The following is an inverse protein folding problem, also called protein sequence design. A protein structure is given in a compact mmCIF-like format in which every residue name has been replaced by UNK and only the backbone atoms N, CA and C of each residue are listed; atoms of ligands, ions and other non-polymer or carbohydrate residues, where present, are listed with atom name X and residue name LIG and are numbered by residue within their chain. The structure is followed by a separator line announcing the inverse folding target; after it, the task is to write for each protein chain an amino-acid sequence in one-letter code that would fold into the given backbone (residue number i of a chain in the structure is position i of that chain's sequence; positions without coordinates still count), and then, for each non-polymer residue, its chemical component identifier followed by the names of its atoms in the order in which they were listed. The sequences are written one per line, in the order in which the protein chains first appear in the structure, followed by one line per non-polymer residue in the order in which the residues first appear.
data_IF_229278827956
#
_entry.id   IF_229278827956
#
_cell.length_a   1.000
_cell.length_b   1.000
_cell.length_c   1.000
_cell.angle_alpha   90.00
_cell.angle_beta   90.00
_cell.angle_gamma   90.00
#
_symmetry.space_group_name_H-M   'P 1'
#
loop_
_entity.id
_entity.type
_entity.pdbx_description
1 polymer ?
#
# COMPACT_ATOMS: atom_id res chain seq x y z
N UNK A 1 -51.06 28.73 -7.01
CA UNK A 1 -51.86 27.99 -8.73
C UNK A 1 -51.72 26.63 -8.72
N UNK A 2 -50.30 25.93 -7.87
CA UNK A 2 -50.52 24.39 -7.78
C UNK A 2 -51.66 23.30 -6.73
N UNK A 3 -51.98 24.31 -6.04
CA UNK A 3 -52.77 23.46 -5.25
C UNK A 3 -54.34 22.55 -5.19
N UNK A 4 -54.40 23.03 -6.93
CA UNK A 4 -55.64 22.22 -7.62
C UNK A 4 -54.74 20.65 -8.03
N UNK A 5 -53.80 20.90 -8.30
CA UNK A 5 -52.92 19.72 -9.08
C UNK A 5 -52.66 19.04 -8.09
N UNK A 6 -52.07 19.34 -6.84
CA UNK A 6 -51.73 18.83 -5.46
C UNK A 6 -53.37 17.90 -5.02
N UNK A 7 -54.32 18.08 -5.08
CA UNK A 7 -55.29 17.89 -4.59
C UNK A 7 -56.00 16.47 -5.88
N UNK A 8 -55.60 17.29 -7.23
CA UNK A 8 -56.17 16.20 -7.87
C UNK A 8 -55.11 14.43 -7.98
N UNK A 9 -54.00 14.80 -7.71
CA UNK A 9 -52.89 13.66 -7.24
C UNK A 9 -53.45 13.19 -6.28
N UNK A 10 -53.45 13.46 -4.95
CA UNK A 10 -53.87 12.93 -4.02
C UNK A 10 -55.20 12.22 -3.93
N UNK A 11 -56.21 12.74 -4.67
CA UNK A 11 -57.45 12.15 -4.82
C UNK A 11 -57.26 10.99 -5.93
N UNK A 12 -56.06 10.93 -6.85
CA UNK A 12 -55.95 9.55 -8.03
C UNK A 12 -55.44 8.57 -6.86
N UNK A 13 -54.52 8.57 -5.99
CA UNK A 13 -53.48 7.92 -5.15
C UNK A 13 -54.32 7.21 -4.31
N UNK A 14 -55.55 8.15 -3.24
CA UNK A 14 -56.64 7.26 -2.24
C UNK A 14 -57.71 6.35 -3.18
N UNK A 15 -57.59 6.39 -4.60
CA UNK A 15 -58.46 5.82 -5.32
C UNK A 15 -57.79 4.14 -5.13
N UNK A 16 -56.34 4.24 -6.08
CA UNK A 16 -55.55 3.19 -6.25
C UNK A 16 -54.53 2.82 -5.03
N UNK A 17 -55.00 2.44 -3.90
CA UNK A 17 -53.45 2.43 -2.85
C UNK A 17 -52.63 1.28 -3.67
N UNK A 18 -52.98 0.48 -4.38
CA UNK A 18 -52.01 -0.60 -4.99
C UNK A 18 -50.82 0.10 -5.23
N UNK A 19 -51.02 1.04 -6.58
CA UNK A 19 -50.11 1.46 -7.39
C UNK A 19 -49.25 2.98 -6.14
N UNK A 20 -49.78 3.34 -5.27
CA UNK A 20 -48.68 4.15 -4.18
C UNK A 20 -47.79 2.57 -3.74
N UNK A 21 -48.48 1.44 -3.27
CA UNK A 21 -47.60 0.28 -2.91
C UNK A 21 -46.39 -0.04 -4.18
N UNK A 22 -46.80 -0.22 -4.98
CA UNK A 22 -45.68 -1.16 -5.86
C UNK A 22 -44.98 0.52 -6.06
N UNK A 23 -44.93 1.19 -6.50
CA UNK A 23 -44.15 2.74 -6.70
C UNK A 23 -42.84 3.10 -5.82
N UNK A 24 -43.59 2.45 -4.31
CA UNK A 24 -43.10 2.74 -2.98
C UNK A 24 -41.89 1.16 -2.63
N UNK A 25 -42.51 0.27 -2.86
CA UNK A 25 -41.78 -1.04 -3.33
C UNK A 25 -40.77 -0.52 -4.30
N UNK A 26 -41.08 -0.25 -5.13
CA UNK A 26 -40.07 -0.76 -6.98
C UNK A 26 -38.86 0.55 -6.58
N UNK A 27 -39.08 1.45 -5.75
CA UNK A 27 -38.26 2.79 -5.16
C UNK A 27 -37.38 2.08 -4.01
N UNK A 28 -38.00 1.66 -3.31
CA UNK A 28 -37.00 1.00 -1.74
C UNK A 28 -36.50 -0.07 -2.42
N UNK A 29 -36.73 -0.84 -3.04
CA UNK A 29 -36.09 -1.90 -3.93
C UNK A 29 -34.88 -1.21 -4.45
N UNK A 30 -35.08 -0.30 -5.73
CA UNK A 30 -34.11 0.29 -6.51
C UNK A 30 -32.83 1.30 -5.82
N UNK A 31 -33.28 1.92 -4.64
CA UNK A 31 -32.44 2.66 -3.66
C UNK A 31 -31.55 1.23 -2.98
N UNK A 32 -32.09 0.28 -2.42
CA UNK A 32 -31.40 -0.22 -1.55
C UNK A 32 -30.45 -1.08 -2.48
N UNK A 33 -30.76 -1.77 -3.95
CA UNK A 33 -29.83 -2.30 -4.42
C UNK A 33 -28.44 -1.58 -4.75
N UNK A 34 -29.14 0.12 -5.07
CA UNK A 34 -28.17 0.87 -5.15
C UNK A 34 -26.79 1.33 -4.35
N UNK A 35 -27.11 1.31 -2.67
CA UNK A 35 -26.62 1.41 -2.04
C UNK A 35 -25.67 0.01 -1.27
N UNK A 36 -26.71 -0.97 -1.51
CA UNK A 36 -25.93 -2.64 -1.74
C UNK A 36 -24.63 -2.59 -2.68
N UNK A 37 -24.59 -1.87 -3.71
CA UNK A 37 -23.91 -2.06 -4.68
C UNK A 37 -22.66 -0.67 -4.53
N UNK A 38 -22.92 -0.15 -4.14
CA UNK A 38 -22.07 1.31 -3.83
C UNK A 38 -20.98 1.11 -2.48
N UNK A 39 -21.92 0.44 -1.61
CA UNK A 39 -21.35 -0.05 -0.33
C UNK A 39 -20.45 -0.94 -0.56
N UNK A 40 -20.55 -1.78 -1.65
CA UNK A 40 -20.02 -3.33 -1.52
C UNK A 40 -18.61 -2.51 -2.37
N UNK A 41 -18.71 -1.74 -3.76
CA UNK A 41 -17.60 -1.31 -4.38
C UNK A 41 -16.77 -0.21 -3.10
N UNK A 42 -17.25 0.99 -2.31
CA UNK A 42 -16.32 1.24 -1.54
C UNK A 42 -15.64 0.44 -0.79
N UNK A 43 -16.14 -1.01 0.10
CA UNK A 43 -15.29 -1.62 0.45
C UNK A 43 -14.24 -2.04 -0.23
N UNK A 44 -14.36 -2.42 -1.52
CA UNK A 44 -13.51 -3.18 -2.15
C UNK A 44 -12.17 -2.08 -2.45
N UNK A 45 -12.54 -0.53 -2.56
CA UNK A 45 -11.62 0.41 -3.00
C UNK A 45 -10.61 0.86 -1.83
N UNK A 46 -11.66 0.61 -0.58
CA UNK A 46 -11.07 0.88 0.32
C UNK A 46 -9.96 -0.13 1.00
N UNK A 47 -9.99 -1.58 0.39
CA UNK A 47 -9.19 -2.54 1.13
C UNK A 47 -8.29 -2.61 -0.06
N UNK A 48 -8.27 -2.25 -1.12
CA UNK A 48 -7.08 -2.45 -2.64
C UNK A 48 -6.28 -0.88 -2.24
N UNK A 49 -7.23 -0.18 -1.89
CA UNK A 49 -6.37 1.31 -1.47
C UNK A 49 -5.00 0.97 -0.01
N UNK A 50 -5.41 0.26 0.37
CA UNK A 50 -4.82 -0.56 1.97
C UNK A 50 -3.58 -1.17 1.50
N UNK A 51 -3.62 -2.17 0.41
CA UNK A 51 -3.20 -3.17 0.25
C UNK A 51 -2.08 -2.86 -0.90
N UNK A 52 -1.80 -1.68 -1.11
CA UNK A 52 -0.86 -0.99 -2.02
C UNK A 52 -0.17 -0.30 -1.93
N UNK A 53 -0.22 0.29 -0.18
CA UNK A 53 0.52 1.11 0.72
C UNK A 53 1.27 -0.14 1.12
N UNK A 54 3.08 0.59 1.34
CA UNK A 54 3.78 -0.25 1.76
C UNK A 54 3.94 0.21 2.60
N UNK A 55 3.62 1.44 3.28
CA UNK A 55 3.52 1.80 5.15
C UNK A 55 2.21 2.31 5.24
N UNK A 56 1.70 2.31 6.10
CA UNK A 56 1.11 2.90 7.27
C UNK A 56 1.02 4.50 6.91
N UNK A 57 2.29 5.21 6.93
CA UNK A 57 2.33 6.23 6.59
C UNK A 57 2.39 6.82 4.93
N UNK A 58 1.68 7.79 4.39
CA UNK A 58 1.49 8.06 3.39
C UNK A 58 3.30 8.58 2.61
N UNK A 59 3.71 8.01 2.02
CA UNK A 59 4.86 8.78 1.23
C UNK A 59 4.37 9.04 0.06
N UNK A 60 3.98 10.50 -0.18
CA UNK A 60 2.80 10.95 -1.26
C UNK A 60 3.16 10.70 -2.63
N UNK A 61 4.88 10.77 -2.89
CA UNK A 61 5.33 10.61 -4.13
C UNK A 61 6.22 9.22 -4.58
N UNK A 62 5.99 9.03 -5.38
CA UNK A 62 6.76 7.39 -6.19
C UNK A 62 7.65 7.44 -7.38
N UNK A 63 8.91 7.36 -7.65
CA UNK A 63 9.08 7.23 -8.76
C UNK A 63 9.03 5.53 -9.39
N UNK A 64 8.54 5.12 -10.32
CA UNK A 64 8.61 3.85 -10.98
C UNK A 64 8.72 3.86 -12.26
N UNK A 65 9.67 2.63 -12.05
CA UNK A 65 9.67 2.62 -14.02
C UNK A 65 8.31 2.57 -14.78
N UNK A 66 8.85 3.25 -16.33
CA UNK A 66 7.35 2.69 -17.17
C UNK A 66 7.22 1.52 -17.32
N UNK A 67 7.65 0.69 -17.16
CA UNK A 67 7.94 -0.96 -17.52
C UNK A 67 7.64 -1.20 -16.47
N UNK A 68 6.99 -2.20 -15.64
CA UNK A 68 7.17 -2.90 -14.11
C UNK A 68 8.08 -3.97 -14.48
N UNK A 69 8.36 -4.60 -15.17
CA UNK A 69 9.39 -5.26 -15.45
C UNK A 69 11.34 -4.93 -15.22
N UNK A 70 10.97 -3.86 -15.95
CA UNK A 70 12.74 -2.23 -15.88
C UNK A 70 12.66 -2.02 -14.30
N UNK A 71 14.04 -1.83 -13.58
CA UNK A 71 14.04 -1.62 -12.83
C UNK A 71 14.98 -0.47 -12.58
N UNK A 72 14.79 0.47 -11.61
CA UNK A 72 15.24 1.80 -12.11
C UNK A 72 16.46 1.31 -11.89
N UNK A 73 18.18 2.15 -12.17
CA UNK A 73 19.08 1.88 -11.70
C UNK A 73 19.70 2.32 -10.86
N UNK A 74 20.58 1.90 -9.87
CA UNK A 74 21.57 2.37 -8.60
C UNK A 74 21.51 3.62 -8.68
N UNK A 75 22.75 4.17 -10.01
CA UNK A 75 23.01 5.26 -10.25
C UNK A 75 22.17 6.60 -10.21
N UNK A 76 20.96 6.30 -10.75
CA UNK A 76 20.15 7.05 -10.72
C UNK A 76 19.22 7.78 -9.13
N UNK A 77 19.61 6.85 -8.30
CA UNK A 77 19.46 7.44 -7.23
C UNK A 77 20.43 8.02 -6.42
N UNK A 78 21.86 7.11 -6.61
CA UNK A 78 23.00 8.48 -5.78
C UNK A 78 22.79 9.56 -6.87
N UNK A 79 22.13 10.00 -8.08
CA UNK A 79 22.54 11.20 -8.43
C UNK A 79 21.09 11.98 -7.97
N UNK A 80 20.27 11.43 -7.79
CA UNK A 80 19.20 12.40 -6.87
C UNK A 80 19.28 12.55 -5.97
N UNK A 81 20.41 12.04 -4.77
CA UNK A 81 20.43 11.70 -3.42
C UNK A 81 21.66 13.60 -3.55
N UNK A 82 22.32 13.13 -4.50
CA UNK A 82 23.42 14.25 -5.05
C UNK A 82 22.99 15.62 -5.33
N UNK A 83 21.70 15.37 -5.92
CA UNK A 83 21.01 16.50 -6.29
C UNK A 83 19.89 17.58 -4.93
N UNK A 84 19.90 16.84 -4.07
CA UNK A 84 19.76 17.32 -2.66
C UNK A 84 18.17 16.57 -2.42
N UNK A 85 17.76 15.75 -3.10
CA UNK A 85 16.85 15.02 -2.94
C UNK A 85 16.76 14.18 -1.69
N UNK A 86 17.07 14.32 -0.56
CA UNK A 86 17.26 13.61 1.05
C UNK A 86 16.19 13.24 1.23
N UNK A 87 14.88 13.27 1.52
CA UNK A 87 13.48 12.34 1.19
C UNK A 87 13.13 11.43 0.65
N UNK A 88 14.31 11.14 -0.20
CA UNK A 88 13.75 9.75 -0.92
C UNK A 88 14.35 8.78 -0.51
N UNK A 89 13.27 7.67 -0.40
CA UNK A 89 14.29 6.31 0.02
C UNK A 89 13.99 5.15 -1.11
N UNK A 90 15.19 4.02 -1.51
CA UNK A 90 14.87 3.44 -2.49
C UNK A 90 14.33 2.03 -1.71
N UNK A 91 13.77 1.04 -2.91
CA UNK A 91 13.33 0.08 -2.30
C UNK A 91 13.27 -1.06 -3.50
N UNK A 92 13.53 -2.28 -3.03
CA UNK A 92 13.26 -2.94 -3.95
C UNK A 92 12.18 -4.00 -3.60
N UNK A 93 11.85 -4.43 -4.71
CA UNK A 93 10.47 -5.38 -4.21
C UNK A 93 10.78 -6.77 -5.20
N UNK A 94 10.83 -7.96 -4.75
CA UNK A 94 10.92 -8.84 -4.84
C UNK A 94 9.86 -10.06 -4.43
N UNK A 95 9.26 -10.46 -5.16
CA UNK A 95 8.58 -11.97 -4.98
C UNK A 95 8.81 -13.39 -5.02
N UNK A 96 8.73 -13.84 -3.98
CA UNK A 96 9.22 -14.92 -3.09
C UNK A 96 7.79 -15.47 -2.66
N UNK A 97 7.96 -17.02 -2.52
CA UNK A 97 6.96 -18.15 -2.35
C UNK A 97 7.53 -18.85 -1.27
N UNK A 98 6.84 -18.71 -0.03
CA UNK A 98 6.69 -19.86 0.97
C UNK A 98 6.57 -20.98 0.78
N UNK A 99 7.02 -22.21 1.11
CA UNK A 99 6.82 -23.38 1.29
C UNK A 99 5.63 -24.07 0.99
N UNK A 100 4.52 -23.65 2.04
CA UNK A 100 3.47 -23.54 1.89
C UNK A 100 2.86 -23.13 0.76
N UNK A 101 3.67 -22.52 -0.34
CA UNK A 101 2.78 -22.16 -1.62
C UNK A 101 2.05 -20.52 -1.77
N UNK A 102 2.49 -19.83 -0.40
CA UNK A 102 1.85 -18.55 -0.14
C UNK A 102 3.00 -17.83 -1.06
N UNK A 103 2.51 -16.55 -1.74
CA UNK A 103 2.90 -15.74 -2.43
C UNK A 103 3.24 -14.53 -1.56
N UNK A 104 4.38 -13.71 -1.36
CA UNK A 104 4.74 -12.33 -0.58
C UNK A 104 5.35 -11.47 -1.08
N UNK A 105 5.71 -10.55 -1.06
CA UNK A 105 6.33 -9.51 -1.35
C UNK A 105 7.72 -8.92 -0.52
N UNK A 106 8.73 -9.50 -0.90
CA UNK A 106 9.74 -9.42 0.27
C UNK A 106 10.54 -7.95 -0.67
N UNK A 107 10.09 -6.99 0.58
CA UNK A 107 10.40 -5.61 0.38
C UNK A 107 11.74 -5.06 1.20
N UNK A 108 12.99 -5.11 0.06
CA UNK A 108 14.05 -4.66 0.43
C UNK A 108 13.98 -3.19 0.62
N UNK A 109 14.38 -2.41 1.71
CA UNK A 109 14.80 -0.92 2.42
C UNK A 109 16.31 -1.20 3.06
N UNK A 110 16.34 -0.07 2.65
CA UNK A 110 17.85 0.53 3.50
C UNK A 110 17.11 1.41 4.75
N UNK A 111 17.93 0.36 6.11
CA UNK A 111 17.85 1.64 7.01
C UNK A 111 18.21 2.74 7.29
N UNK A 112 18.82 2.79 6.96
CA UNK A 112 19.63 4.13 7.04
C UNK A 112 18.88 5.84 6.26
N UNK A 113 18.30 4.95 5.08
CA UNK A 113 17.79 6.19 4.04
C UNK A 113 16.24 6.15 5.09
N UNK A 114 15.68 4.72 5.39
CA UNK A 114 14.55 4.76 6.28
C UNK A 114 14.20 6.10 7.40
N UNK A 115 15.57 6.43 8.01
CA UNK A 115 15.54 6.81 9.11
C UNK A 115 15.41 8.46 8.75
N UNK A 116 16.16 8.87 7.51
CA UNK A 116 16.12 10.07 6.82
C UNK A 116 14.84 10.63 6.36
N UNK A 117 13.62 9.66 6.50
CA UNK A 117 12.10 10.43 6.42
C UNK A 117 11.84 11.03 7.70
N UNK A 118 12.29 12.10 7.92
CA UNK A 118 12.09 12.93 8.61
C UNK A 118 10.83 13.66 9.27
N UNK A 119 9.46 12.82 8.27
CA UNK A 119 8.36 12.67 8.32
C UNK A 119 7.23 11.47 8.78
N UNK A 120 7.59 10.75 10.16
CA UNK A 120 6.98 10.40 10.92
C UNK A 120 7.44 8.61 11.81
N UNK A 121 6.86 8.88 12.89
CA UNK A 121 7.56 8.03 14.18
C UNK A 121 7.43 6.29 13.81
N UNK A 122 6.39 6.07 12.73
CA UNK A 122 5.89 4.24 12.94
C UNK A 122 7.44 4.09 11.87
N UNK A 123 7.63 4.74 10.60
CA UNK A 123 8.80 4.36 9.39
C UNK A 123 10.23 4.41 10.29
N UNK A 124 10.33 5.77 11.17
CA UNK A 124 11.73 5.34 11.74
C UNK A 124 11.97 4.57 13.54
N UNK A 125 10.28 3.89 13.35
CA UNK A 125 11.00 3.30 14.69
C UNK A 125 11.03 1.86 14.27
N UNK A 126 10.61 1.14 13.20
CA UNK A 126 10.92 0.33 12.09
C UNK A 126 12.44 -0.05 11.75
N UNK A 127 13.01 1.14 11.11
CA UNK A 127 14.16 1.14 11.30
C UNK A 127 15.37 1.80 12.42
N UNK A 128 14.69 2.04 13.30
CA UNK A 128 15.84 2.38 14.19
C UNK A 128 16.45 1.21 15.41
N UNK A 129 15.84 0.31 15.35
CA UNK A 129 16.31 -0.79 16.58
C UNK A 129 16.51 -1.88 16.22
N UNK A 130 16.07 -2.83 15.16
CA UNK A 130 16.29 -4.34 14.55
C UNK A 130 16.51 -4.45 13.25
N UNK A 131 16.73 -3.38 12.41
CA UNK A 131 17.13 -3.75 11.20
C UNK A 131 18.26 -3.37 10.90
N UNK A 132 18.73 -2.68 11.87
CA UNK A 132 20.03 -2.09 11.90
C UNK A 132 21.14 -2.87 12.83
N UNK A 133 20.29 -3.35 13.96
CA UNK A 133 21.59 -3.97 14.70
C UNK A 133 21.75 -5.29 14.28
N UNK A 134 20.31 -6.43 13.62
CA UNK A 134 20.92 -7.38 13.02
C UNK A 134 20.14 -7.49 11.36
N UNK A 135 20.98 -7.05 10.61
CA UNK A 135 20.39 -7.19 8.90
C UNK A 135 19.51 -8.95 8.68
N UNK A 136 19.69 -9.63 9.23
CA UNK A 136 19.06 -11.15 8.70
C UNK A 136 17.21 -10.84 9.24
N UNK A 137 17.03 -9.64 10.29
CA UNK A 137 15.70 -9.67 10.66
C UNK A 137 14.69 -9.33 9.63
N UNK A 138 13.48 -9.57 9.45
CA UNK A 138 12.69 -9.83 8.62
C UNK A 138 11.13 -8.85 10.04
N UNK A 139 10.99 -7.94 9.08
CA UNK A 139 9.38 -7.12 9.74
C UNK A 139 8.57 -7.88 8.93
N UNK A 140 7.47 -8.04 9.64
CA UNK A 140 6.23 -8.84 9.08
C UNK A 140 4.87 -7.75 9.70
N UNK A 141 3.83 -8.01 8.79
CA UNK A 141 3.27 -7.12 9.14
C UNK A 141 2.06 -7.52 10.28
N UNK A 142 1.54 -7.23 10.91
CA UNK A 142 0.42 -7.95 12.15
C UNK A 142 -0.73 -8.68 11.46
N UNK A 143 -1.24 -8.28 10.39
CA UNK A 143 -2.35 -8.78 9.76
C UNK A 143 -1.77 -10.22 9.28
N UNK A 144 -0.62 -10.08 8.24
CA UNK A 144 0.34 -11.34 8.27
C UNK A 144 0.46 -12.21 8.92
N UNK A 145 1.39 -11.91 10.04
CA UNK A 145 1.51 -12.72 11.58
C UNK A 145 -0.01 -13.28 11.98
N UNK A 146 -0.96 -12.58 11.76
CA UNK A 146 -1.98 -12.88 12.88
C UNK A 146 -3.09 -14.14 11.42
N UNK A 147 -2.70 -14.20 10.30
CA UNK A 147 -3.30 -15.08 9.41
C UNK A 147 -2.49 -16.29 9.21
N UNK A 148 -1.20 -16.45 9.82
CA UNK A 148 0.02 -17.52 9.18
C UNK A 148 0.69 -17.90 10.96
N UNK A 149 0.06 -16.80 11.75
CA UNK A 149 0.11 -17.61 12.91
C UNK A 149 1.93 -17.50 13.56
N UNK A 150 2.38 -16.35 12.85
CA UNK A 150 3.92 -16.25 12.95
C UNK A 150 4.19 -15.19 14.46
N UNK A 151 5.26 -16.00 15.18
CA UNK A 151 5.64 -14.84 16.46
C UNK A 151 7.15 -14.13 16.20
N UNK A 152 7.51 -13.62 16.47
CA UNK A 152 8.29 -12.98 16.96
C UNK A 152 9.72 -14.10 17.17
N UNK A 153 10.72 -13.88 16.53
CA UNK A 153 11.73 -15.60 16.45
C UNK A 153 11.57 -16.09 15.51
N UNK A 154 10.14 -16.23 15.05
CA UNK A 154 10.34 -17.80 14.31
C UNK A 154 11.41 -17.51 12.74
N UNK A 155 10.89 -18.47 11.71
CA UNK A 155 11.67 -18.60 10.69
C UNK A 155 10.64 -18.87 9.42
N UNK A 156 10.91 -17.91 8.40
CA UNK A 156 9.80 -19.02 7.40
C UNK A 156 10.74 -19.65 6.13
N UNK A 157 10.56 -20.45 5.92
CA UNK A 157 10.65 -21.49 4.92
C UNK A 157 10.79 -20.83 3.44
N UNK A 158 11.00 -20.32 2.46
CA UNK A 158 10.59 -20.29 1.12
C UNK A 158 10.71 -21.81 0.04
N UNK A 159 10.33 -21.69 -1.08
CA UNK A 159 9.77 -22.51 -1.89
C UNK A 159 11.24 -23.25 -2.20
N UNK A 160 12.55 -22.35 -2.63
CA UNK A 160 13.75 -22.82 -2.73
C UNK A 160 14.34 -22.66 -1.72
N UNK A 161 14.15 -23.59 -0.70
CA UNK A 161 15.01 -23.92 0.57
C UNK A 161 15.26 -22.88 1.52
N UNK A 162 15.59 -21.34 0.84
CA UNK A 162 16.04 -20.84 2.05
C UNK A 162 15.26 -19.99 3.21
N UNK A 163 15.45 -19.58 4.22
CA UNK A 163 15.13 -19.43 5.36
C UNK A 163 15.16 -18.01 5.53
N UNK A 164 14.40 -17.46 5.44
CA UNK A 164 14.22 -15.93 6.13
C UNK A 164 13.57 -15.55 7.86
N UNK A 165 14.52 -15.17 8.38
CA UNK A 165 14.37 -15.01 9.75
C UNK A 165 15.80 -14.41 10.52
N UNK A 166 15.11 -13.93 11.54
CA UNK A 166 14.12 -13.97 12.64
C UNK A 166 13.11 -12.74 12.09
N UNK A 167 12.12 -13.44 12.15
CA UNK A 167 10.80 -12.61 12.25
C UNK A 167 10.43 -11.48 13.27
N UNK A 168 9.58 -11.05 13.06
CA UNK A 168 9.48 -9.55 13.94
C UNK A 168 8.38 -9.14 13.62
N UNK A 169 7.35 -9.29 14.47
CA UNK A 169 6.05 -8.75 13.90
C UNK A 169 5.62 -7.12 14.23
N UNK A 170 5.80 -6.41 13.52
CA UNK A 170 5.37 -5.44 13.57
C UNK A 170 4.19 -4.99 14.50
N UNK A 171 4.01 -4.09 15.75
CA UNK A 171 2.83 -3.58 16.61
C UNK A 171 2.49 -2.47 16.55
N UNK A 172 3.33 -1.73 15.65
CA UNK A 172 2.77 -0.36 15.58
C UNK A 172 1.92 -0.39 14.11
N UNK A 173 1.55 -1.16 13.52
CA UNK A 173 0.68 -0.86 12.14
C UNK A 173 1.53 -0.38 11.15
N UNK A 174 2.76 0.05 10.73
CA UNK A 174 3.84 0.42 10.15
C UNK A 174 3.36 -0.64 8.28
N UNK A 175 3.82 -1.49 8.83
CA UNK A 175 3.38 -1.90 7.31
C UNK A 175 2.21 -2.38 7.55
N UNK A 176 1.37 -2.33 6.34
CA UNK A 176 0.67 -2.72 5.75
C UNK A 176 0.85 -3.73 4.94
N UNK A 177 -0.61 -4.60 4.85
CA UNK A 177 -0.72 -6.14 3.54
C UNK A 177 0.33 -7.40 3.83
N UNK A 178 0.42 -8.10 2.81
CA UNK A 178 1.10 -9.23 2.28
C UNK A 178 2.32 -8.96 2.63
N UNK A 179 3.16 -8.01 3.07
CA UNK A 179 4.34 -7.56 2.44
C UNK A 179 5.11 -7.59 3.97
N UNK A 180 6.46 -8.26 3.79
CA UNK A 180 7.47 -8.93 4.66
C UNK A 180 8.93 -7.45 3.89
N UNK A 181 9.26 -6.76 4.98
CA UNK A 181 10.46 -5.79 5.20
C UNK A 181 11.75 -6.30 5.60
N UNK A 182 12.22 -6.06 5.11
CA UNK A 182 14.11 -6.56 5.03
C UNK A 182 15.11 -5.62 4.92
N UNK A 183 16.01 -5.97 5.32
CA UNK A 183 17.14 -4.70 4.92
C UNK A 183 17.63 -5.31 3.47
N UNK A 184 17.76 -4.23 2.41
CA UNK A 184 18.18 -4.16 1.35
C UNK A 184 18.76 -5.30 0.86
N UNK A 185 20.21 -5.99 1.48
CA UNK A 185 21.19 -6.37 1.33
C UNK A 185 20.51 -7.96 1.10
N UNK A 186 19.65 -7.94 2.11
CA UNK A 186 19.36 -9.53 2.65
C UNK A 186 18.73 -9.87 1.38
N UNK A 187 17.76 -8.78 1.11
CA UNK A 187 16.94 -8.95 -0.96
C UNK A 187 17.71 -9.24 -1.94
N UNK A 188 18.89 -8.51 -1.53
CA UNK A 188 20.31 -8.62 -3.18
C UNK A 188 20.51 -9.88 -2.78
N UNK A 189 21.15 -10.29 -1.55
CA UNK A 189 21.55 -12.11 -1.76
C UNK A 189 20.70 -12.82 -2.05
N UNK A 190 19.32 -13.13 -1.65
CA UNK A 190 18.09 -14.36 -2.30
C UNK A 190 18.09 -13.79 -3.66
N UNK A 191 17.85 -12.64 -4.44
CA UNK A 191 18.17 -12.91 -5.17
C UNK A 191 18.72 -10.90 -6.17
N UNK A 192 19.57 -11.50 -7.19
CA UNK A 192 20.24 -10.55 -7.45
C UNK A 192 20.01 -9.73 -8.49
N UNK A 193 19.72 -8.65 -8.16
CA UNK A 193 19.19 -7.02 -8.42
C UNK A 193 19.72 -6.66 -9.34
N UNK A 194 20.39 -5.87 -9.77
CA UNK A 194 20.90 -4.83 -10.31
C UNK A 194 20.14 -2.82 -9.96
N UNK A 195 19.05 -3.09 -9.83
CA UNK A 195 18.12 -2.17 -9.68
C UNK A 195 16.77 -2.38 -8.65
N UNK A 196 16.34 -0.74 -8.89
CA UNK A 196 15.25 -0.80 -7.70
C UNK A 196 14.09 -0.86 -8.14
N UNK A 197 13.06 -1.22 -7.43
CA UNK A 197 11.82 -1.29 -7.78
C UNK A 197 10.96 0.06 -7.74
N UNK A 198 11.05 0.85 -6.67
CA UNK A 198 10.42 2.17 -6.60
C UNK A 198 11.12 2.95 -5.68
N UNK A 199 11.76 3.89 -5.86
CA UNK A 199 11.77 5.27 -4.73
C UNK A 199 10.70 6.20 -4.49
N UNK A 200 10.31 6.03 -3.44
CA UNK A 200 9.80 7.12 -2.58
C UNK A 200 9.94 8.18 -1.95
N UNK A 201 9.56 9.28 -2.00
CA UNK A 201 10.15 10.18 -1.43
C UNK A 201 8.68 10.39 -0.54
N UNK A 202 9.36 11.62 0.48
CA UNK A 202 8.47 12.11 1.44
C UNK A 202 7.84 13.73 0.60
N UNK A 203 7.49 14.33 1.85
CA UNK A 203 6.50 15.70 1.41
C UNK A 203 7.46 17.00 1.19
N UNK A 204 7.65 17.31 -0.46
CA UNK A 204 8.56 18.38 -1.00
C UNK A 204 7.66 20.07 -1.72
N UNK A 205 8.22 20.83 -1.32
CA UNK A 205 7.64 21.76 -2.21
C UNK A 205 7.39 21.84 -3.69
N UNK A 206 6.36 23.15 -4.14
CA UNK A 206 6.37 22.76 -6.04
C UNK A 206 7.22 22.95 -6.47
N UNK A 207 8.02 23.64 -5.91
CA UNK A 207 9.57 23.97 -6.96
C UNK A 207 10.58 22.78 -6.66
N UNK A 208 10.44 21.85 -5.42
CA UNK A 208 11.07 20.58 -5.93
C UNK A 208 10.67 19.92 -6.86
N UNK A 209 8.96 19.63 -6.72
CA UNK A 209 8.45 18.44 -7.35
C UNK A 209 8.63 18.62 -8.86
N UNK A 210 8.65 19.70 -9.36
CA UNK A 210 9.00 20.36 -10.56
C UNK A 210 10.33 20.11 -11.19
N UNK A 211 11.35 20.47 -10.15
CA UNK A 211 13.02 20.17 -10.53
C UNK A 211 12.93 18.68 -10.65
N UNK A 212 12.17 17.57 -9.93
CA UNK A 212 12.07 15.78 -9.64
C UNK A 212 11.64 15.45 -11.05
N UNK A 213 10.06 15.70 -11.74
CA UNK A 213 9.82 15.98 -12.70
C UNK A 213 10.72 15.98 -13.90
N UNK A 214 11.02 17.32 -13.93
CA UNK A 214 12.72 17.46 -15.53
C UNK A 214 13.57 16.63 -15.25
N UNK A 215 13.56 16.18 -14.28
CA UNK A 215 15.22 15.17 -13.71
C UNK A 215 14.53 13.74 -14.87
N UNK A 216 13.25 13.51 -14.22
CA UNK A 216 13.26 12.01 -14.89
C UNK A 216 12.88 12.04 -16.11
N UNK A 217 12.33 12.76 -16.80
CA UNK A 217 11.71 13.22 -17.87
C UNK A 217 12.95 13.13 -18.93
N UNK A 218 14.14 13.83 -18.26
CA UNK A 218 15.69 13.92 -19.19
C UNK A 218 16.36 12.35 -19.15
N UNK A 219 15.93 11.46 -18.33
CA UNK A 219 16.81 10.05 -18.37
C UNK A 219 15.86 9.00 -18.66
#
# INVERSE_FOLDING_TARGET
MLWPVVKALLGHYRRHPLQILLVWLGLTLGVSLLVGVTAINHHAQQAYASGERLFANPVPYRIRPKHAETKIPQGFYIQLRRDGFKQCVPFDIQKVTTKDGLELNLVGADPISLLQLKNKVTISDIASQDLIKVPTTILVSHDLSELKGWKNGDSITLDNGLVLGPVKVDSKVGIKGMQIVADMSLVRALKRSAGLSVIACGEMSSGQLERLRKMIQMG
#
